data_IF_709143967231
#
_entry.id   IF_709143967231
#
_cell.length_a   1.000
_cell.length_b   1.000
_cell.length_c   1.000
_cell.angle_alpha   90.00
_cell.angle_beta   90.00
_cell.angle_gamma   90.00
#
_symmetry.space_group_name_H-M   'P 1'
#
loop_
_entity.id
_entity.type
_entity.pdbx_description
1 polymer ?
#
# COMPACT_ATOMS: atom_id res chain seq x y z
N UNK A 1 21.95 -19.98 -8.23
CA UNK A 1 21.82 -19.11 -7.12
C UNK A 1 20.67 -18.59 -7.12
N UNK A 2 19.42 -18.36 -6.26
CA UNK A 2 18.64 -17.94 -5.93
C UNK A 2 19.69 -16.71 -5.24
N UNK A 3 19.34 -15.23 -5.78
CA UNK A 3 19.87 -13.62 -4.95
C UNK A 3 19.00 -13.67 -4.06
N UNK A 4 20.06 -13.18 -3.13
CA UNK A 4 19.13 -13.65 -1.36
C UNK A 4 18.16 -12.54 -1.49
N UNK A 5 16.92 -12.95 -0.87
CA UNK A 5 15.73 -11.97 -0.72
C UNK A 5 16.23 -10.55 0.19
N UNK A 6 16.20 -9.34 0.28
CA UNK A 6 16.37 -8.15 0.94
C UNK A 6 15.21 -8.08 1.74
N UNK A 7 14.78 -8.54 2.69
CA UNK A 7 13.57 -8.21 3.88
C UNK A 7 13.89 -6.78 3.92
N UNK A 8 12.52 -6.41 4.65
CA UNK A 8 12.66 -5.25 5.07
C UNK A 8 13.25 -5.38 6.89
N UNK A 9 13.56 -4.63 7.08
CA UNK A 9 13.85 -4.15 8.73
C UNK A 9 13.07 -3.71 9.51
N UNK A 10 12.79 -3.95 10.79
CA UNK A 10 12.20 -3.14 11.90
C UNK A 10 11.80 -1.90 11.75
N UNK A 11 12.56 -0.67 11.14
CA UNK A 11 12.07 0.56 11.13
C UNK A 11 11.18 0.44 10.12
N UNK A 12 11.50 -0.09 8.71
CA UNK A 12 10.22 0.21 7.81
C UNK A 12 8.88 -0.36 8.42
N UNK A 13 9.26 -1.46 8.88
CA UNK A 13 7.70 -2.15 9.56
C UNK A 13 6.97 -1.35 10.39
N UNK A 14 7.73 -0.85 11.35
CA UNK A 14 7.53 0.23 12.36
C UNK A 14 6.45 1.54 11.54
N UNK A 15 6.83 1.68 10.11
CA UNK A 15 6.85 2.83 9.21
C UNK A 15 5.22 2.14 8.33
N UNK A 16 5.64 0.90 8.25
CA UNK A 16 4.18 0.11 7.59
C UNK A 16 2.96 0.16 8.77
N UNK A 17 3.54 -0.26 10.22
CA UNK A 17 2.63 -0.48 10.98
C UNK A 17 2.02 1.36 11.56
N UNK A 18 2.76 2.24 11.44
CA UNK A 18 2.36 3.54 11.43
C UNK A 18 1.41 4.59 10.56
N UNK A 19 2.11 3.68 8.67
CA UNK A 19 1.49 4.66 7.75
C UNK A 19 0.39 3.68 6.89
N UNK A 20 0.59 2.42 7.55
CA UNK A 20 -0.14 1.20 6.74
C UNK A 20 0.54 1.08 5.16
N UNK A 21 1.65 1.57 4.49
CA UNK A 21 2.29 1.38 3.54
C UNK A 21 3.64 2.05 3.38
N UNK A 22 4.15 1.44 2.45
CA UNK A 22 5.85 1.34 1.86
C UNK A 22 5.70 2.18 0.49
N UNK A 23 7.17 2.82 0.48
CA UNK A 23 7.25 3.64 -0.85
C UNK A 23 8.84 3.39 -0.98
N UNK A 24 8.49 2.65 -2.62
CA UNK A 24 10.12 2.49 -3.04
C UNK A 24 10.12 3.32 -4.59
N UNK A 25 10.63 4.64 -4.45
CA UNK A 25 10.87 5.13 -5.98
C UNK A 25 12.10 4.45 -6.54
N UNK A 26 11.68 4.56 -7.99
CA UNK A 26 12.35 4.21 -9.14
C UNK A 26 13.43 3.28 -8.81
N UNK A 27 12.69 1.97 -7.76
CA UNK A 27 13.88 0.80 -7.70
C UNK A 27 13.22 -0.53 -9.26
N UNK A 28 12.75 -0.20 -9.42
CA UNK A 28 12.55 -1.17 -10.85
C UNK A 28 13.32 -0.55 -12.26
N UNK A 29 14.00 -2.01 -12.67
CA UNK A 29 14.46 -1.11 -13.64
C UNK A 29 13.94 -0.92 -14.97
N UNK A 30 14.48 0.25 -15.71
CA UNK A 30 14.00 0.75 -16.94
C UNK A 30 13.61 -0.02 -17.98
N UNK A 31 14.41 -1.23 -17.74
CA UNK A 31 14.14 -2.61 -18.84
C UNK A 31 13.03 -3.25 -18.88
N UNK A 32 12.31 -3.55 -17.15
CA UNK A 32 11.08 -3.59 -16.77
C UNK A 32 10.03 -2.89 -17.21
N UNK A 33 10.22 -1.89 -17.27
CA UNK A 33 9.38 -0.62 -17.06
C UNK A 33 8.62 -0.51 -18.60
N UNK A 34 9.74 -0.96 -19.85
CA UNK A 34 9.81 -0.60 -20.99
C UNK A 34 9.07 -1.99 -21.30
N UNK A 35 9.58 -3.19 -21.23
CA UNK A 35 8.78 -4.36 -21.27
C UNK A 35 7.84 -4.37 -20.82
N UNK A 36 6.94 -3.86 -19.57
CA UNK A 36 5.81 -3.95 -19.13
C UNK A 36 5.05 -2.85 -19.97
N UNK A 37 5.72 -1.47 -20.56
CA UNK A 37 4.31 -1.09 -21.17
C UNK A 37 4.12 -1.60 -22.77
N UNK A 38 5.28 -2.28 -23.16
CA UNK A 38 4.96 -3.34 -24.36
C UNK A 38 4.36 -4.29 -24.56
N UNK A 39 3.73 -4.74 -23.32
CA UNK A 39 2.95 -5.68 -23.04
C UNK A 39 1.85 -6.07 -22.33
N UNK A 40 1.52 -4.27 -22.18
CA UNK A 40 0.07 -3.88 -21.71
C UNK A 40 -0.53 -3.05 -23.06
N UNK A 41 0.75 -2.89 -23.92
CA UNK A 41 0.12 -2.52 -25.17
C UNK A 41 -0.36 -0.80 -24.99
N UNK A 42 -0.56 0.02 -25.92
CA UNK A 42 -0.88 1.35 -26.65
C UNK A 42 -2.51 1.25 -25.98
N UNK A 43 -2.69 2.63 -25.71
CA UNK A 43 -4.56 3.37 -25.55
C UNK A 43 -4.86 3.73 -27.02
N UNK A 44 -6.17 3.64 -27.15
CA UNK A 44 -6.97 4.35 -28.46
C UNK A 44 -7.83 5.17 -27.54
N UNK A 45 -7.23 6.30 -27.18
CA UNK A 45 -8.42 7.11 -26.44
C UNK A 45 -9.33 8.04 -27.84
N UNK A 46 -9.49 8.01 -28.76
CA UNK A 46 -9.77 8.55 -30.19
C UNK A 46 -10.99 8.73 -30.25
N UNK A 47 -11.58 7.10 -30.03
CA UNK A 47 -13.46 6.66 -29.83
C UNK A 47 -13.88 6.93 -28.93
N UNK A 48 -13.47 7.29 -27.65
CA UNK A 48 -14.18 7.70 -26.51
C UNK A 48 -15.15 6.21 -26.16
N UNK A 49 -14.56 4.82 -26.09
CA UNK A 49 -15.35 3.80 -26.13
C UNK A 49 -15.59 3.85 -24.57
N UNK A 50 -16.76 3.23 -24.42
CA UNK A 50 -17.11 3.48 -22.40
C UNK A 50 -16.98 2.12 -21.88
N UNK A 51 -15.45 1.86 -21.54
CA UNK A 51 -14.94 0.95 -21.06
C UNK A 51 -14.52 1.52 -19.47
N UNK A 52 -15.70 1.04 -19.06
CA UNK A 52 -15.57 1.23 -17.23
C UNK A 52 -14.87 -0.01 -16.56
N UNK A 53 -14.56 -1.01 -16.93
CA UNK A 53 -14.00 -2.20 -16.33
C UNK A 53 -12.33 -2.03 -16.35
N UNK A 54 -12.32 -2.17 -15.13
CA UNK A 54 -10.58 -1.96 -14.70
C UNK A 54 -9.60 -3.26 -14.79
N UNK A 55 -10.05 -4.41 -15.31
CA UNK A 55 -9.81 -5.45 -15.34
C UNK A 55 -8.71 -5.35 -16.47
N UNK A 56 -7.51 -5.78 -16.48
CA UNK A 56 -6.81 -6.86 -17.56
C UNK A 56 -7.43 -6.41 -19.00
N UNK A 57 -8.57 -8.05 -18.88
CA UNK A 57 -9.48 -8.67 -19.77
C UNK A 57 -10.16 -7.46 -20.32
N UNK A 58 -11.04 -6.83 -19.75
CA UNK A 58 -12.26 -5.79 -20.46
C UNK A 58 -10.84 -4.20 -21.14
N UNK A 59 -9.96 -4.07 -20.52
CA UNK A 59 -9.15 -2.85 -21.06
C UNK A 59 -8.58 -3.51 -22.35
N UNK A 60 -8.69 -5.05 -22.76
CA UNK A 60 -7.85 -5.46 -24.02
C UNK A 60 -8.55 -5.04 -25.09
N UNK A 61 -9.60 -4.86 -25.42
CA UNK A 61 -10.39 -3.77 -26.28
C UNK A 61 -9.60 -2.20 -26.28
N UNK A 62 -9.45 -1.42 -24.94
CA UNK A 62 -9.39 -0.39 -25.43
C UNK A 62 -7.56 -0.08 -25.93
N UNK A 63 -6.66 -1.39 -25.09
CA UNK A 63 -5.45 -0.99 -25.32
C UNK A 63 -5.07 -2.06 -26.57
N UNK A 64 -5.83 -2.40 -27.30
CA UNK A 64 -5.25 -2.82 -28.65
C UNK A 64 -4.76 -4.40 -28.09
N UNK A 65 -3.48 -4.93 -28.13
CA UNK A 65 -2.97 -5.99 -28.24
C UNK A 65 -2.62 -6.22 -26.59
N UNK A 66 -3.21 -6.09 -25.53
CA UNK A 66 -2.33 -6.53 -24.23
C UNK A 66 -2.14 -7.91 -24.06
N UNK A 67 -1.01 -8.34 -23.80
CA UNK A 67 0.09 -9.42 -23.66
C UNK A 67 0.02 -9.75 -21.85
N UNK A 68 -0.63 -8.85 -21.13
CA UNK A 68 -0.63 -8.98 -19.77
C UNK A 68 -1.57 -10.31 -19.22
N UNK A 69 -0.80 -11.23 -18.19
CA UNK A 69 -1.45 -12.60 -17.96
C UNK A 69 -3.23 -12.79 -17.22
N UNK A 70 -3.46 -13.76 -17.71
CA UNK A 70 -4.72 -13.62 -16.52
C UNK A 70 -4.23 -14.62 -14.88
N UNK A 71 -4.82 -14.45 -14.73
CA UNK A 71 -4.09 -15.24 -13.00
C UNK A 71 -5.12 -15.59 -12.57
N UNK A 72 -5.78 -16.90 -11.66
CA UNK A 72 -6.75 -17.22 -11.43
C UNK A 72 -6.19 -16.81 -9.73
N UNK A 73 -7.80 -16.41 -8.72
CA UNK A 73 -7.25 -15.81 -7.49
C UNK A 73 -7.45 -17.31 -6.92
N UNK A 74 -6.19 -17.08 -5.70
CA UNK A 74 -5.44 -18.14 -4.78
C UNK A 74 -4.47 -18.97 -5.64
N UNK A 75 -3.75 -18.50 -6.83
CA UNK A 75 -2.50 -18.54 -7.33
C UNK A 75 -1.32 -18.08 -6.57
N UNK A 76 -0.56 -19.18 -6.24
CA UNK A 76 1.00 -18.08 -5.40
C UNK A 76 1.54 -17.45 -6.44
N UNK A 77 1.95 -16.52 -5.73
CA UNK A 77 3.21 -15.10 -6.36
C UNK A 77 3.98 -15.88 -7.02
N UNK A 78 4.85 -16.81 -7.09
CA UNK A 78 5.97 -16.79 -7.36
C UNK A 78 5.37 -17.86 -8.47
N UNK A 79 4.52 -18.32 -8.89
CA UNK A 79 3.73 -18.78 -9.89
C UNK A 79 3.09 -18.04 -10.88
N UNK A 80 2.53 -17.19 -10.15
CA UNK A 80 1.31 -16.37 -11.28
C UNK A 80 1.90 -15.80 -12.36
N UNK A 81 3.09 -15.39 -12.73
CA UNK A 81 4.07 -14.31 -13.84
C UNK A 81 5.63 -15.24 -13.93
N UNK A 82 4.99 -15.64 -15.32
CA UNK A 82 6.11 -16.46 -15.79
C UNK A 82 7.29 -15.44 -15.38
N UNK A 83 8.64 -16.30 -15.43
CA UNK A 83 9.92 -15.42 -15.59
C UNK A 83 10.24 -14.27 -16.36
N UNK A 84 10.07 -14.93 -17.58
CA UNK A 84 10.76 -14.30 -18.82
C UNK A 84 9.52 -12.96 -19.15
N UNK A 85 8.77 -12.72 -18.13
CA UNK A 85 7.84 -11.53 -18.24
C UNK A 85 8.15 -10.84 -17.21
N UNK A 86 8.07 -9.28 -17.78
CA UNK A 86 8.04 -8.20 -17.13
C UNK A 86 7.63 -8.08 -15.45
N UNK A 87 6.39 -8.78 -15.77
CA UNK A 87 5.99 -8.94 -14.10
C UNK A 87 6.19 -9.70 -13.63
N UNK A 88 6.87 -11.19 -13.69
CA UNK A 88 7.79 -12.00 -13.35
C UNK A 88 9.37 -11.78 -13.30
N UNK A 89 9.95 -11.22 -14.04
CA UNK A 89 10.86 -10.22 -13.36
C UNK A 89 10.72 -9.28 -12.22
N UNK A 90 9.46 -8.40 -12.35
CA UNK A 90 9.21 -7.24 -11.02
C UNK A 90 9.25 -8.01 -9.73
N UNK A 91 8.34 -9.10 -10.07
CA UNK A 91 8.22 -9.59 -8.65
C UNK A 91 9.13 -10.31 -7.84
N UNK A 92 10.33 -10.71 -8.26
CA UNK A 92 11.38 -11.81 -8.20
C UNK A 92 12.55 -10.58 -8.06
N UNK A 93 12.54 -9.11 -8.44
CA UNK A 93 13.53 -8.49 -7.70
C UNK A 93 13.78 -8.54 -6.13
N UNK A 94 15.32 -9.21 -5.70
CA UNK A 94 15.42 -9.06 -4.42
C UNK A 94 14.87 -8.15 -3.02
N UNK A 95 14.82 -6.79 -3.84
CA UNK A 95 13.99 -5.53 -2.84
C UNK A 95 12.59 -6.39 -2.82
N UNK A 96 11.54 -6.39 -4.03
CA UNK A 96 10.13 -6.60 -4.33
C UNK A 96 9.97 -7.97 -3.24
N UNK A 97 10.72 -8.68 -3.78
CA UNK A 97 10.18 -10.09 -2.89
C UNK A 97 10.16 -10.17 -1.10
N UNK A 98 11.73 -9.68 -1.24
CA UNK A 98 11.61 -9.38 0.28
C UNK A 98 10.44 -8.36 1.24
N UNK A 99 10.48 -7.40 -0.02
CA UNK A 99 9.38 -6.48 1.16
C UNK A 99 8.06 -7.44 0.77
N UNK A 100 7.29 -8.20 -0.09
CA UNK A 100 6.67 -8.97 0.17
C UNK A 100 6.26 -9.95 0.94
N UNK A 101 7.67 -10.96 1.28
CA UNK A 101 7.72 -11.65 1.83
C UNK A 101 7.28 -11.49 3.53
N UNK A 102 8.10 -9.84 3.89
CA UNK A 102 8.33 -9.48 5.29
C UNK A 102 7.19 -9.18 5.16
N UNK A 103 6.16 -8.90 4.72
CA UNK A 103 4.55 -8.54 5.13
C UNK A 103 3.46 -9.48 4.98
N UNK A 104 3.49 -10.44 3.83
CA UNK A 104 2.20 -11.71 3.87
C UNK A 104 3.25 -12.90 3.60
N UNK A 105 4.49 -12.99 3.51
CA UNK A 105 4.96 -14.49 3.42
C UNK A 105 5.89 -14.61 2.50
N UNK A 106 6.12 -16.13 2.05
CA UNK A 106 6.91 -16.68 1.27
C UNK A 106 6.13 -17.21 0.08
N UNK A 107 5.27 -17.42 0.54
CA UNK A 107 4.27 -18.53 -0.72
C UNK A 107 2.64 -17.39 -0.96
N UNK A 108 2.86 -15.68 -0.22
CA UNK A 108 1.63 -15.34 -0.83
C UNK A 108 0.57 -15.49 -1.80
N UNK A 109 -0.65 -15.22 -1.51
CA UNK A 109 -1.75 -15.80 -2.87
C UNK A 109 -2.08 -14.41 -3.47
N UNK A 110 -2.05 -14.48 -4.84
CA UNK A 110 -2.59 -13.62 -5.77
C UNK A 110 -3.88 -13.72 -5.37
N UNK A 111 -5.02 -12.51 -5.35
CA UNK A 111 -6.02 -12.41 -5.21
C UNK A 111 -6.79 -12.16 -6.72
N UNK A 112 -6.27 -11.03 -6.96
CA UNK A 112 -6.39 -10.44 -8.23
C UNK A 112 -5.57 -9.60 -8.50
N UNK A 113 -5.48 -8.92 -9.86
CA UNK A 113 -4.76 -8.08 -10.38
C UNK A 113 -5.60 -7.25 -11.30
N UNK A 114 -5.01 -5.41 -11.29
CA UNK A 114 -5.75 -4.83 -12.12
C UNK A 114 -4.62 -4.13 -12.83
N UNK A 115 -5.22 -3.58 -14.33
CA UNK A 115 -4.60 -2.82 -14.86
C UNK A 115 -4.98 -1.31 -14.62
N UNK A 116 -4.80 -0.26 -14.01
CA UNK A 116 -5.78 1.01 -13.57
C UNK A 116 -5.45 1.95 -14.79
N UNK A 117 -6.10 2.63 -15.50
CA UNK A 117 -5.34 3.76 -16.24
C UNK A 117 -6.43 4.48 -15.59
N UNK A 118 -5.51 6.01 -15.48
CA UNK A 118 -6.28 7.55 -15.53
C UNK A 118 -6.27 7.83 -17.10
N UNK A 119 -7.45 7.91 -17.51
CA UNK A 119 -7.67 8.52 -18.70
C UNK A 119 -7.33 9.89 -19.18
N UNK A 120 -6.85 10.58 -20.14
CA UNK A 120 -7.03 11.94 -20.01
C UNK A 120 -7.95 12.65 -20.68
N UNK A 121 -8.68 13.77 -20.48
CA UNK A 121 -9.47 14.61 -20.46
C UNK A 121 -10.25 14.35 -21.70
N UNK A 122 -9.37 14.38 -22.57
CA UNK A 122 -9.76 14.42 -24.27
C UNK A 122 -10.50 13.31 -24.53
N UNK A 123 -10.21 12.02 -23.82
CA UNK A 123 -11.01 10.80 -23.80
C UNK A 123 -12.48 11.06 -22.92
N UNK A 124 -12.66 11.58 -22.42
CA UNK A 124 -13.77 11.66 -21.07
C UNK A 124 -14.71 12.59 -22.17
N UNK A 125 -14.01 13.51 -22.66
CA UNK A 125 -14.83 14.96 -23.65
C UNK A 125 -15.85 14.09 -25.07
N UNK A 126 -14.06 13.03 -25.43
CA UNK A 126 -14.89 12.92 -26.55
C UNK A 126 -15.87 11.58 -26.49
N UNK A 127 -16.23 10.77 -25.70
CA UNK A 127 -16.92 9.81 -25.34
C UNK A 127 -18.37 10.48 -24.84
N UNK A 128 -18.21 11.80 -24.09
CA UNK A 128 -19.79 12.41 -23.88
C UNK A 128 -20.10 12.20 -22.40
N UNK A 129 -18.79 11.86 -21.61
CA UNK A 129 -19.03 11.58 -20.00
C UNK A 129 -18.21 12.50 -18.94
N UNK A 130 -18.91 12.59 -18.07
CA UNK A 130 -18.27 13.47 -17.03
C UNK A 130 -16.81 12.78 -16.55
N UNK A 131 -15.34 13.19 -16.52
CA UNK A 131 -14.54 12.98 -15.79
C UNK A 131 -14.79 13.05 -14.43
N UNK A 132 -14.59 12.17 -14.04
CA UNK A 132 -14.57 11.91 -12.32
C UNK A 132 -13.78 11.42 -11.59
N UNK A 133 -12.75 12.02 -10.36
CA UNK A 133 -11.91 11.34 -9.18
C UNK A 133 -12.60 9.80 -8.87
N UNK A 134 -11.85 8.58 -8.94
CA UNK A 134 -12.65 7.84 -8.05
C UNK A 134 -12.45 8.52 -6.32
N UNK A 135 -13.91 8.03 -5.57
CA UNK A 135 -14.42 8.10 -4.65
C UNK A 135 -13.24 7.78 -3.45
N UNK A 136 -13.25 7.89 -2.39
CA UNK A 136 -12.23 7.64 -1.28
C UNK A 136 -12.68 6.45 -0.65
N UNK A 137 -12.29 5.57 -0.43
CA UNK A 137 -12.21 4.15 -0.66
C UNK A 137 -11.69 3.23 0.59
N UNK A 138 -11.37 1.89 1.20
CA UNK A 138 -10.90 0.93 1.77
C UNK A 138 -11.20 -0.28 0.61
N UNK A 139 -10.30 -0.94 0.51
CA UNK A 139 -10.50 -2.39 0.00
C UNK A 139 -10.87 -3.21 0.78
N UNK A 140 -10.71 -3.20 2.51
CA UNK A 140 -10.77 -4.54 3.40
C UNK A 140 -11.84 -3.58 4.59
N UNK A 141 -12.70 -4.70 5.29
CA UNK A 141 -13.05 -4.07 6.70
C UNK A 141 -12.57 -5.23 7.33
N UNK A 142 -11.21 -5.99 7.42
CA UNK A 142 -10.87 -7.33 8.38
C UNK A 142 -10.24 -5.76 9.64
N UNK A 143 -10.33 -6.59 10.56
CA UNK A 143 -9.26 -6.06 12.00
C UNK A 143 -7.61 -6.31 11.22
N UNK A 144 -7.08 -5.42 10.99
CA UNK A 144 -5.45 -5.36 10.39
C UNK A 144 -4.88 -5.74 12.09
N UNK A 145 -5.16 -5.93 13.16
CA UNK A 145 -4.72 -6.19 14.44
C UNK A 145 -4.24 -8.12 14.01
N UNK A 146 -5.22 -8.25 13.47
CA UNK A 146 -5.26 -9.92 13.52
C UNK A 146 -4.42 -10.83 12.01
N UNK A 147 -4.87 -10.28 10.97
CA UNK A 147 -4.31 -10.41 9.55
C UNK A 147 -4.26 -9.20 8.64
N UNK A 148 -3.53 -9.31 8.16
CA UNK A 148 -4.27 -8.22 7.07
C UNK A 148 -3.66 -8.36 5.09
N UNK A 149 -4.08 -7.78 4.44
CA UNK A 149 -3.91 -8.09 2.94
C UNK A 149 -3.01 -6.86 2.86
N UNK A 150 -2.30 -6.90 1.82
CA UNK A 150 -1.42 -6.08 1.18
C UNK A 150 -2.22 -5.77 -0.70
N UNK A 151 -1.90 -4.39 -1.18
CA UNK A 151 -1.63 -4.11 -2.57
C UNK A 151 -0.56 -3.80 -3.16
N UNK A 152 0.33 -4.36 -3.83
CA UNK A 152 1.16 -3.77 -4.75
C UNK A 152 1.25 -3.14 -5.59
N UNK A 153 1.03 -1.84 -5.73
CA UNK A 153 0.96 -0.58 -6.91
C UNK A 153 2.28 -0.50 -7.54
N UNK A 154 2.71 -0.54 -8.96
CA UNK A 154 3.69 -0.46 -9.55
C UNK A 154 3.18 0.55 -11.07
N UNK A 155 4.14 1.69 -11.00
CA UNK A 155 4.33 2.76 -11.56
C UNK A 155 5.34 2.67 -12.78
N UNK A 156 4.82 2.18 -13.83
CA UNK A 156 6.17 1.72 -15.04
C UNK A 156 6.64 3.31 -15.36
N UNK A 157 5.74 4.28 -15.67
CA UNK A 157 6.43 5.30 -15.75
C UNK A 157 6.38 6.71 -14.84
N UNK A 158 6.89 7.93 -15.04
CA UNK A 158 6.89 8.54 -14.29
C UNK A 158 5.24 9.53 -13.88
N UNK A 159 4.66 9.83 -12.61
CA UNK A 159 3.67 10.19 -12.71
C UNK A 159 3.81 11.91 -12.04
N UNK A 160 3.31 12.51 -12.64
CA UNK A 160 3.19 14.22 -12.35
C UNK A 160 1.98 14.73 -11.75
N UNK A 161 1.87 15.86 -11.19
CA UNK A 161 0.61 16.14 -9.92
C UNK A 161 -0.79 16.36 -10.94
N UNK A 162 -0.52 15.90 -12.22
CA UNK A 162 -1.81 16.49 -12.94
C UNK A 162 -2.35 15.11 -13.70
N UNK A 163 -1.61 14.23 -13.17
CA UNK A 163 -1.55 12.76 -13.98
C UNK A 163 -2.44 12.16 -13.40
N UNK A 164 -3.40 12.54 -12.19
CA UNK A 164 -4.20 11.86 -11.64
C UNK A 164 -3.41 10.44 -10.92
N UNK A 165 -2.74 10.54 -9.98
CA UNK A 165 -1.58 9.81 -9.15
C UNK A 165 -2.73 9.15 -7.99
N UNK A 166 -2.82 8.64 -7.49
CA UNK A 166 -3.72 7.87 -6.54
C UNK A 166 -3.73 8.89 -5.14
N UNK A 167 -4.52 9.16 -4.52
CA UNK A 167 -4.78 9.84 -3.54
C UNK A 167 -4.90 8.70 -2.29
N UNK A 168 -4.16 9.32 -1.57
CA UNK A 168 -4.06 7.90 0.45
C UNK A 168 -3.64 8.76 1.27
N UNK A 169 -4.55 8.17 2.53
CA UNK A 169 -4.38 9.02 3.84
C UNK A 169 -3.61 7.94 4.72
N UNK A 170 -2.20 8.27 5.13
CA UNK A 170 -1.72 7.30 5.67
C UNK A 170 -2.20 7.22 7.32
N UNK A 171 -1.68 6.02 7.99
CA UNK A 171 -2.34 5.56 8.95
C UNK A 171 -3.76 5.10 9.09
N UNK A 172 -4.53 5.57 7.95
CA UNK A 172 -6.11 4.77 7.82
C UNK A 172 -6.10 3.60 8.18
N UNK A 173 -5.12 2.86 7.88
CA UNK A 173 -5.72 1.17 7.78
C UNK A 173 -6.47 0.47 9.12
N UNK A 174 -5.54 1.19 10.02
CA UNK A 174 -6.12 0.57 11.62
C UNK A 174 -7.57 1.32 12.24
N UNK A 175 -8.27 2.20 11.25
CA UNK A 175 -9.54 2.33 11.37
C UNK A 175 -10.54 1.42 11.04
N UNK A 176 -11.71 0.97 11.32
CA UNK A 176 -12.45 0.01 11.09
C UNK A 176 -13.86 1.19 10.59
N UNK A 177 -13.91 1.20 9.65
CA UNK A 177 -15.35 2.37 9.06
C UNK A 177 -15.90 1.45 8.06
N UNK A 178 -17.16 2.19 7.84
CA UNK A 178 -18.18 1.28 6.85
C UNK A 178 -17.71 2.60 5.73
N UNK A 179 -17.17 1.87 4.47
CA UNK A 179 -17.23 2.31 2.88
C UNK A 179 -17.77 3.52 3.12
N UNK A 180 -18.96 3.86 2.98
CA UNK A 180 -19.69 4.71 2.67
C UNK A 180 -19.95 5.40 3.62
N UNK A 181 -19.23 6.01 5.10
CA UNK A 181 -18.87 6.80 6.01
C UNK A 181 -17.61 7.32 5.10
N UNK A 182 -16.75 6.60 4.36
CA UNK A 182 -15.60 7.43 3.95
C UNK A 182 -16.23 8.00 2.83
N UNK A 183 -16.61 7.50 1.90
CA UNK A 183 -16.68 7.78 0.39
C UNK A 183 -17.24 9.16 0.04
N UNK A 184 -17.94 9.57 1.39
CA UNK A 184 -18.21 11.22 1.27
C UNK A 184 -17.40 12.23 1.31
N UNK A 185 -16.01 11.49 1.61
CA UNK A 185 -15.25 12.93 2.03
C UNK A 185 -14.14 12.63 0.73
N UNK A 186 -14.01 13.09 -0.06
CA UNK A 186 -13.02 13.67 -1.13
C UNK A 186 -11.86 13.89 -0.64
N UNK A 187 -11.46 15.40 -0.12
CA UNK A 187 -10.12 15.79 0.15
C UNK A 187 -9.92 15.97 1.80
N UNK A 188 -9.35 15.24 2.31
CA UNK A 188 -9.04 14.77 3.97
C UNK A 188 -7.75 15.41 4.13
N UNK A 189 -7.61 16.00 5.13
CA UNK A 189 -6.85 16.77 6.06
C UNK A 189 -5.64 15.66 6.24
N UNK A 190 -4.45 15.82 5.40
CA UNK A 190 -2.97 14.77 5.47
C UNK A 190 -3.15 13.81 4.25
N UNK A 191 -4.35 14.04 3.27
CA UNK A 191 -4.40 13.27 1.99
C UNK A 191 -3.11 13.79 1.44
N UNK A 192 -2.55 12.32 0.87
CA UNK A 192 -1.44 12.52 -0.31
C UNK A 192 -1.57 12.00 -1.57
N UNK A 193 -0.91 12.27 -2.19
CA UNK A 193 -0.88 12.05 -4.26
C UNK A 193 0.12 11.44 -4.21
N UNK A 194 -0.27 9.91 -4.99
CA UNK A 194 1.37 10.16 -6.05
C UNK A 194 1.66 10.21 -6.49
N UNK A 195 3.21 11.42 -6.42
CA UNK A 195 3.84 12.13 -7.67
C UNK A 195 5.34 10.99 -7.35
N UNK A 196 5.64 10.50 -8.77
CA UNK A 196 6.53 9.35 -8.38
C UNK A 196 7.43 9.53 -9.77
N UNK A 197 8.79 8.97 -9.96
CA UNK A 197 9.37 8.22 -10.54
C UNK A 197 8.82 7.33 -11.55
N UNK A 198 9.46 7.10 -12.71
CA UNK A 198 9.27 5.47 -13.03
C UNK A 198 9.38 4.62 -12.35
N UNK A 199 9.00 3.14 -12.67
CA UNK A 199 9.62 2.06 -11.97
C UNK A 199 9.51 2.57 -10.21
N UNK A 200 8.30 3.17 -10.08
CA UNK A 200 8.34 3.87 -7.94
C UNK A 200 7.21 1.93 -7.89
N UNK A 201 7.08 1.60 -6.59
CA UNK A 201 6.58 0.45 -6.15
C UNK A 201 5.78 0.98 -4.93
N UNK A 202 4.76 0.66 -4.91
CA UNK A 202 4.09 0.75 -2.95
C UNK A 202 3.41 -0.02 -3.07
N UNK A 203 3.83 -0.70 -1.38
CA UNK A 203 3.01 -1.93 -1.16
C UNK A 203 2.26 -1.26 0.21
N UNK A 204 1.12 -1.44 -0.17
CA UNK A 204 0.10 -0.93 0.52
C UNK A 204 -0.94 -1.57 1.33
N UNK A 205 -1.15 -1.72 2.69
CA UNK A 205 -2.28 -2.26 3.31
C UNK A 205 -3.67 -1.98 3.07
N UNK A 206 -4.21 -3.00 2.70
CA UNK A 206 -6.03 -3.04 1.86
C UNK A 206 -6.75 -2.24 2.79
N UNK A 207 -6.55 -1.66 3.74
CA UNK A 207 -7.26 -0.78 4.70
C UNK A 207 -7.10 0.20 4.70
N UNK A 208 -5.86 0.77 3.63
CA UNK A 208 -5.58 2.69 3.77
C UNK A 208 -6.61 3.20 3.01
N UNK A 209 -7.46 4.46 3.57
CA UNK A 209 -8.10 5.09 2.78
C UNK A 209 -7.66 5.64 1.76
N UNK A 210 -8.29 5.28 0.15
CA UNK A 210 -7.10 6.03 -1.06
C UNK A 210 -8.43 6.01 -2.42
N UNK A 211 -7.86 6.74 -3.23
CA UNK A 211 -8.42 6.77 -4.45
C UNK A 211 -8.03 7.23 -5.78
N UNK A 212 -8.24 6.90 -6.80
CA UNK A 212 -7.82 7.72 -8.50
C UNK A 212 -7.71 8.57 -7.99
N UNK A 213 -7.20 10.19 -8.50
CA UNK A 213 -6.87 11.19 -9.10
C UNK A 213 -7.68 11.30 -10.28
N UNK A 214 -8.04 12.78 -11.11
CA UNK A 214 -8.27 12.87 -12.06
C UNK A 214 -6.95 13.35 -12.79
N UNK A 215 -6.66 12.75 -14.29
CA UNK A 215 -5.58 13.14 -15.04
C UNK A 215 -6.58 14.38 -15.58
N UNK A 216 -5.50 15.06 -15.70
CA UNK A 216 -5.88 16.51 -16.78
C UNK A 216 -4.40 16.58 -17.96
N UNK A 217 -3.98 15.44 -17.93
CA UNK A 217 -2.48 15.95 -18.97
C UNK A 217 -3.27 15.38 -20.00
N UNK A 218 -2.49 15.07 -21.52
CA UNK A 218 -3.11 14.58 -22.62
C UNK A 218 -2.74 13.34 -22.68
N UNK A 219 -1.42 12.35 -21.25
CA UNK A 219 -1.25 10.92 -22.17
C UNK A 219 -2.20 9.98 -20.54
N UNK A 220 -2.48 8.34 -20.64
CA UNK A 220 -2.92 8.12 -20.20
C UNK A 220 -1.62 7.49 -19.00
N UNK A 221 -2.17 7.48 -17.60
CA UNK A 221 -1.58 7.42 -16.55
C UNK A 221 -1.48 5.38 -16.30
N UNK A 222 -0.52 4.95 -16.54
CA UNK A 222 -0.90 3.58 -16.07
C UNK A 222 -0.61 3.43 -14.85
N UNK A 223 -1.60 1.98 -13.75
CA UNK A 223 -0.34 1.58 -12.41
C UNK A 223 -1.15 0.28 -12.34
N UNK A 224 -0.28 -0.56 -12.29
CA UNK A 224 -0.45 -2.28 -12.09
C UNK A 224 -1.05 -2.49 -10.80
N UNK A 225 -1.61 -3.11 -10.60
CA UNK A 225 -2.57 -3.56 -8.84
C UNK A 225 -2.22 -5.05 -8.97
N UNK A 226 -1.56 -5.23 -7.82
CA UNK A 226 -1.96 -6.70 -7.49
C UNK A 226 -2.36 -6.67 -5.86
N UNK A 227 -3.13 -7.80 -5.79
CA UNK A 227 -3.63 -7.83 -4.49
C UNK A 227 -3.12 -9.01 -3.84
N UNK A 228 -2.61 -9.28 -2.74
CA UNK A 228 -2.30 -10.57 -2.01
C UNK A 228 -2.53 -10.63 -0.72
N UNK A 229 -2.72 -11.86 -0.67
CA UNK A 229 -2.70 -12.58 0.39
C UNK A 229 -2.05 -13.56 1.47
N UNK A 230 -1.96 -13.33 2.61
CA UNK A 230 -1.34 -14.26 3.29
C UNK A 230 -1.58 -15.51 3.29
N UNK A 231 -0.99 -16.89 3.17
CA UNK A 231 -0.71 -17.84 3.58
C UNK A 231 -0.45 -18.61 4.74
N UNK A 232 0.63 -17.67 5.67
CA UNK A 232 0.89 -18.14 6.72
C UNK A 232 0.58 -16.69 7.62
N UNK A 233 1.02 -17.02 9.39
CA UNK A 233 0.53 -16.27 10.39
C UNK A 233 1.53 -15.36 9.98
N UNK A 234 0.98 -13.71 10.29
CA UNK A 234 1.87 -12.82 9.56
C UNK A 234 2.41 -12.06 11.29
N UNK A 235 3.86 -13.20 11.60
CA UNK A 235 4.39 -12.90 12.95
C UNK A 235 5.82 -13.00 12.69
N UNK A 236 6.26 -12.03 12.80
CA UNK A 236 8.44 -11.93 12.79
C UNK A 236 8.79 -12.28 11.12
N UNK A 237 7.95 -11.80 10.26
CA UNK A 237 8.38 -12.40 9.10
C UNK A 237 9.59 -11.49 8.32
N UNK A 238 9.70 -10.26 9.09
CA UNK A 238 11.23 -9.39 8.33
C UNK A 238 12.27 -9.93 9.06
N UNK A 239 13.31 -8.75 8.86
CA UNK A 239 14.60 -9.02 9.47
C UNK A 239 14.58 -8.36 10.78
N UNK A 240 14.53 -8.87 11.87
CA UNK A 240 14.44 -8.31 13.06
C UNK A 240 15.61 -8.10 13.65
N UNK A 241 17.40 -8.16 13.31
CA UNK A 241 18.14 -8.41 13.83
C UNK A 241 18.77 -6.74 14.22
N UNK A 242 17.76 -5.79 13.73
CA UNK A 242 18.20 -4.74 13.86
C UNK A 242 17.30 -4.09 15.30
N UNK A 243 16.64 -5.14 16.04
CA UNK A 243 15.95 -4.71 17.09
C UNK A 243 16.58 -4.46 18.30
N UNK A 244 16.78 -3.82 19.54
CA UNK A 244 17.81 -3.80 20.43
C UNK A 244 16.97 -3.90 21.55
N UNK A 245 17.35 -4.00 22.91
CA UNK A 245 16.69 -3.89 24.50
C UNK A 245 16.53 -2.51 24.66
N UNK A 246 16.72 -1.36 23.96
CA UNK A 246 16.15 -0.41 24.20
C UNK A 246 14.84 -0.17 23.56
N UNK A 247 14.30 -0.62 22.31
CA UNK A 247 13.57 -0.80 21.97
C UNK A 247 12.30 -1.21 22.55
N UNK A 248 12.27 -1.94 23.37
CA UNK A 248 11.34 -2.34 24.27
C UNK A 248 11.34 -1.75 26.01
N UNK A 249 12.22 -0.89 25.77
CA UNK A 249 12.09 0.34 26.92
C UNK A 249 10.68 1.25 26.99
N UNK A 250 10.27 1.07 28.63
CA UNK A 250 9.05 1.98 28.56
C UNK A 250 9.93 3.29 28.81
N UNK A 251 9.01 4.44 28.03
CA UNK A 251 9.39 5.59 27.91
C UNK A 251 8.20 6.64 28.21
N UNK A 252 8.49 7.55 29.61
CA UNK A 252 7.64 8.26 29.60
C UNK A 252 7.25 9.19 29.00
N UNK A 253 5.78 9.94 28.54
CA UNK A 253 5.90 10.90 27.69
C UNK A 253 6.39 12.06 28.09
N UNK A 254 6.53 12.26 29.11
CA UNK A 254 7.15 13.79 29.45
C UNK A 254 8.62 13.97 28.85
N UNK A 255 9.24 12.88 28.90
CA UNK A 255 10.61 12.68 28.30
C UNK A 255 10.76 12.90 26.77
N UNK A 256 10.04 12.32 25.68
CA UNK A 256 9.84 12.23 24.37
C UNK A 256 10.19 13.41 23.56
N UNK A 257 10.29 14.49 24.28
CA UNK A 257 11.24 15.80 23.92
C UNK A 257 12.50 15.38 23.43
N UNK A 258 13.10 15.01 24.64
CA UNK A 258 14.55 14.61 24.27
C UNK A 258 15.21 13.39 24.24
N UNK A 259 14.21 12.46 23.97
CA UNK A 259 13.95 11.03 23.33
C UNK A 259 13.96 10.33 21.88
N UNK A 260 13.20 11.95 21.20
CA UNK A 260 12.85 11.81 19.90
C UNK A 260 14.13 11.78 18.73
N UNK A 261 14.75 10.74 19.00
CA UNK A 261 15.55 10.22 17.38
C UNK A 261 14.36 9.87 16.49
N UNK A 262 14.13 10.76 15.43
CA UNK A 262 12.92 10.14 14.32
C UNK A 262 13.28 8.58 14.03
N UNK A 263 13.90 8.02 13.58
CA UNK A 263 14.58 6.77 13.76
C UNK A 263 14.19 5.71 15.10
N UNK A 264 13.42 6.12 16.02
CA UNK A 264 13.05 4.99 17.00
C UNK A 264 11.31 4.64 16.78
N UNK A 265 11.71 3.24 16.88
CA UNK A 265 10.13 2.68 17.02
C UNK A 265 9.48 3.36 17.73
N UNK A 266 8.95 3.46 18.96
CA UNK A 266 8.55 4.37 19.78
C UNK A 266 8.07 5.17 18.98
N UNK A 267 8.67 6.28 18.81
CA UNK A 267 8.85 7.89 18.04
C UNK A 267 8.10 7.16 16.80
N UNK A 268 8.27 6.22 15.78
CA UNK A 268 7.44 5.84 14.61
C UNK A 268 6.28 5.52 14.73
N UNK A 269 5.74 4.58 15.95
CA UNK A 269 4.08 4.19 16.12
C UNK A 269 3.94 5.13 16.76
N UNK A 270 4.29 6.12 17.56
CA UNK A 270 3.53 7.36 18.16
C UNK A 270 3.68 8.30 17.44
N UNK A 271 3.99 8.60 16.41
CA UNK A 271 3.72 9.59 15.40
C UNK A 271 2.64 10.28 15.10
N UNK A 272 2.24 11.36 15.12
CA UNK A 272 0.99 12.10 15.15
C UNK A 272 0.90 12.40 13.71
N UNK A 273 -0.18 11.72 13.51
CA UNK A 273 -0.82 12.15 11.50
C UNK A 273 -1.40 13.53 11.26
N UNK A 274 -1.69 14.43 10.08
CA UNK A 274 -2.25 15.76 10.35
C UNK A 274 -3.90 15.32 10.61
N UNK A 275 -4.59 14.38 10.49
CA UNK A 275 -6.04 14.21 10.71
C UNK A 275 -6.08 14.05 11.94
N UNK A 276 -5.95 13.58 12.55
CA UNK A 276 -5.90 13.00 14.50
C UNK A 276 -6.46 14.14 15.16
N UNK A 277 -7.63 13.65 15.57
CA UNK A 277 -8.26 14.64 16.40
C UNK A 277 -7.82 14.30 17.99
N UNK A 278 -7.85 14.89 19.03
CA UNK A 278 -7.71 14.46 20.37
C UNK A 278 -7.35 13.07 20.78
N UNK A 279 -8.76 12.34 20.71
CA UNK A 279 -9.07 11.17 21.61
C UNK A 279 -8.77 10.11 20.30
N UNK A 280 -9.13 10.45 19.25
CA UNK A 280 -8.71 9.82 17.90
C UNK A 280 -7.09 9.37 17.95
N UNK A 281 -5.90 10.44 18.13
CA UNK A 281 -5.21 10.24 18.19
C UNK A 281 -3.79 9.22 19.46
N UNK A 282 -5.08 9.08 20.35
CA UNK A 282 -4.46 7.72 21.23
C UNK A 282 -4.87 6.91 21.02
N UNK A 283 -6.37 6.34 20.71
CA UNK A 283 -6.80 5.37 20.03
C UNK A 283 -5.92 4.61 18.79
N UNK A 284 -5.15 5.87 17.53
CA UNK A 284 -4.40 5.29 16.74
C UNK A 284 -3.46 4.87 17.11
N UNK A 285 -2.79 5.09 18.39
CA UNK A 285 -1.52 5.32 19.42
C UNK A 285 -1.46 3.42 19.70
N UNK A 286 -2.59 3.11 20.19
CA UNK A 286 -3.03 1.82 20.99
C UNK A 286 -2.68 1.10 19.69
N UNK A 287 -3.68 0.64 18.62
CA UNK A 287 -3.88 0.52 17.87
C UNK A 287 -2.84 -0.49 16.63
N UNK A 288 -1.59 0.92 16.45
CA UNK A 288 -0.32 0.67 15.82
C UNK A 288 -0.05 -0.01 16.95
N UNK A 289 0.65 -0.06 18.90
CA UNK A 289 1.39 -0.57 19.43
C UNK A 289 0.63 -1.98 19.46
N UNK A 290 -0.76 -2.21 19.16
CA UNK A 290 -1.51 -3.32 19.17
C UNK A 290 -1.03 -3.78 17.72
N UNK A 291 -1.04 -3.66 17.02
CA UNK A 291 -0.39 -4.01 15.55
C UNK A 291 1.20 -4.64 15.51
N UNK A 292 1.86 -3.13 16.26
CA UNK A 292 3.28 -4.10 16.31
C UNK A 292 3.76 -5.07 16.91
N UNK A 293 2.76 -5.26 18.25
CA UNK A 293 3.03 -6.27 19.20
C UNK A 293 2.49 -7.99 18.31
N UNK A 294 1.48 -7.35 17.38
CA UNK A 294 0.66 -8.50 16.73
C UNK A 294 1.69 -9.07 15.54
N UNK A 295 2.79 -8.04 15.07
CA UNK A 295 3.83 -8.36 13.96
C UNK A 295 5.16 -8.92 14.56
N UNK A 296 5.42 -8.75 16.02
CA UNK A 296 6.32 -8.91 16.69
C UNK A 296 5.88 -10.63 16.91
N UNK A 297 5.17 -11.18 17.75
CA UNK A 297 4.46 -12.05 18.04
C UNK A 297 5.05 -11.86 19.55
N UNK A 298 5.09 -10.20 20.05
CA UNK A 298 4.97 -10.11 21.27
C UNK A 298 4.36 -8.77 22.20
N UNK A 299 3.48 -9.44 23.35
CA UNK A 299 2.58 -8.54 23.86
C UNK A 299 3.19 -7.68 24.97
N UNK A 300 4.87 -7.64 25.29
CA UNK A 300 5.27 -7.00 26.42
C UNK A 300 5.96 -5.51 25.22
N UNK A 301 5.80 -5.44 24.50
CA UNK A 301 6.30 -4.39 23.69
C UNK A 301 5.52 -2.90 24.08
N UNK A 302 6.45 -2.44 24.95
CA UNK A 302 5.52 -0.82 25.30
C UNK A 302 6.47 0.59 24.60
N UNK A 303 5.52 1.28 23.38
CA UNK A 303 6.57 2.34 22.79
C UNK A 303 6.10 3.69 23.93
N UNK A 304 4.87 3.77 24.77
CA UNK A 304 5.23 4.93 25.41
C UNK A 304 4.09 5.04 26.69
N UNK A 305 4.88 5.22 28.09
CA UNK A 305 4.21 4.98 29.28
C UNK A 305 2.48 4.89 29.13
N UNK A 306 2.27 6.62 28.71
CA UNK A 306 0.57 7.07 28.92
C UNK A 306 -0.17 6.34 28.02
N UNK A 307 0.60 5.40 26.65
CA UNK A 307 -0.15 4.75 25.42
C UNK A 307 -0.46 3.71 26.45
N UNK A 308 0.33 2.94 27.06
CA UNK A 308 0.18 1.63 27.95
C UNK A 308 -0.55 1.52 29.15
N UNK A 309 -0.58 2.70 29.79
CA UNK A 309 -1.43 2.92 30.63
C UNK A 309 -2.81 2.76 30.42
N UNK A 310 -3.30 3.50 29.42
CA UNK A 310 -4.57 3.63 28.82
C UNK A 310 -5.18 2.15 28.16
N UNK A 311 -4.05 1.65 27.37
CA UNK A 311 -4.23 0.23 26.96
C UNK A 311 -4.61 -0.93 27.92
N UNK A 312 -4.39 -0.95 29.31
CA UNK A 312 -4.10 -1.89 30.29
C UNK A 312 -4.81 -1.13 31.53
N UNK A 313 -5.97 -0.04 30.98
CA UNK A 313 -7.11 -0.11 31.95
C UNK A 313 -8.18 -1.44 31.88
N UNK A 314 -8.42 -2.14 32.76
CA UNK A 314 -9.08 -2.99 32.86
C UNK A 314 -10.68 -2.59 31.66
N UNK A 315 -11.01 -3.51 30.93
CA UNK A 315 -12.53 -3.41 30.16
C UNK A 315 -13.50 -3.25 31.11
N UNK A 316 -14.06 -1.64 30.99
CA UNK A 316 -15.22 -2.57 31.68
C UNK A 316 -16.04 -3.72 31.41
N UNK A 317 -16.55 -4.17 32.07
CA UNK A 317 -16.93 -5.61 31.69
C UNK A 317 -18.38 -4.97 31.52
N UNK A 318 -18.86 -4.94 30.31
CA UNK A 318 -20.30 -4.95 29.97
C UNK A 318 -21.01 -5.94 30.48
#
# INVERSE_FOLDING_TARGET
MMSDCVKLNSREMAEFAADGLLRFDGIIPNEINRQFLADAGSIDTSNGEKGSNRTVKSLGNLMGHSKLPEVTPGTVLNTAYKETTALGELVRLPVVRGAIESLVGPESLVDHHFLHLALPTSYYKAAGIPQRSQHTHQDSTIDPRRAFDIQLFYFPHEVGLDMGGTRYVPGTHLRIVSESAIARYQNIRGQQHVVCPAGTLILMHHGVWHGGGINRTGDARYMFKIRLNPSIPQVRLWDTSDLSARDFEQRPIFFRKEATNPDDIASLLTRPQPWFEGDTGRLEYINRIRFWRYLLGDENFDADYWVTRIENEPSATV
#
